data_IF_817292692998
#
_entry.id   IF_817292692998
#
_cell.length_a   1.000
_cell.length_b   1.000
_cell.length_c   1.000
_cell.angle_alpha   90.00
_cell.angle_beta   90.00
_cell.angle_gamma   90.00
#
_symmetry.space_group_name_H-M   'P 1'
#
loop_
_entity.id
_entity.type
_entity.pdbx_description
1 polymer ?
#
# COMPACT_ATOMS: atom_id res chain seq x y z
N UNK A 1 -5.27 -10.68 -40.55
CA UNK A 1 -4.83 -10.39 -39.38
C UNK A 1 -5.32 -11.35 -38.06
N UNK A 2 -4.79 -12.02 -37.35
CA UNK A 2 -5.52 -13.43 -36.92
C UNK A 2 -6.18 -12.91 -35.70
N UNK A 3 -7.06 -13.41 -35.19
CA UNK A 3 -7.77 -13.83 -34.61
C UNK A 3 -7.08 -14.03 -32.65
N UNK A 4 -5.80 -14.24 -32.80
CA UNK A 4 -5.28 -14.66 -31.98
C UNK A 4 -4.30 -12.82 -31.22
N UNK A 5 -4.19 -12.03 -32.13
CA UNK A 5 -3.89 -10.64 -32.12
C UNK A 5 -4.56 -10.18 -30.74
N UNK A 6 -6.19 -10.08 -30.86
CA UNK A 6 -6.90 -9.37 -30.41
C UNK A 6 -7.28 -10.27 -28.69
N UNK A 7 -6.99 -11.62 -28.36
CA UNK A 7 -7.50 -12.19 -27.21
C UNK A 7 -6.02 -11.50 -26.45
N UNK A 8 -4.86 -10.87 -26.44
CA UNK A 8 -4.04 -10.20 -25.55
C UNK A 8 -4.06 -9.17 -24.98
N UNK A 9 -5.11 -8.56 -25.85
CA UNK A 9 -4.57 -7.15 -25.52
C UNK A 9 -6.42 -6.58 -24.63
N UNK A 10 -7.48 -7.84 -24.20
CA UNK A 10 -8.17 -8.05 -23.23
C UNK A 10 -7.58 -8.56 -21.85
N UNK A 11 -6.16 -9.47 -21.84
CA UNK A 11 -5.47 -9.65 -20.52
C UNK A 11 -4.70 -8.42 -19.65
N UNK A 12 -4.36 -6.97 -20.87
CA UNK A 12 -3.76 -5.84 -20.40
C UNK A 12 -4.34 -5.36 -19.43
N UNK A 13 -4.15 -4.86 -18.37
CA UNK A 13 -4.54 -3.77 -17.11
C UNK A 13 -4.21 -2.49 -17.37
N UNK A 14 -5.11 -1.73 -17.11
CA UNK A 14 -4.24 -0.02 -17.33
C UNK A 14 -2.77 0.23 -16.69
N UNK A 15 -2.22 -0.67 -15.49
CA UNK A 15 -1.04 -0.43 -14.89
C UNK A 15 0.03 -1.33 -15.74
N UNK A 16 -0.90 -2.03 -16.86
CA UNK A 16 0.56 -2.70 -17.30
C UNK A 16 1.21 -1.71 -18.87
N UNK A 17 0.44 -0.54 -18.89
CA UNK A 17 0.85 0.72 -19.56
C UNK A 17 1.57 1.83 -18.74
N UNK A 18 1.47 1.81 -17.27
CA UNK A 18 2.18 2.72 -16.06
C UNK A 18 3.53 2.31 -16.15
N UNK A 19 4.42 3.17 -16.98
CA UNK A 19 6.14 2.70 -16.44
C UNK A 19 6.34 2.82 -15.14
N UNK A 20 7.11 1.78 -14.50
CA UNK A 20 8.24 2.07 -13.43
C UNK A 20 8.03 3.48 -12.75
N UNK A 21 8.26 4.21 -12.89
CA UNK A 21 8.43 5.54 -12.19
C UNK A 21 7.01 5.97 -12.60
N UNK A 22 5.80 5.76 -13.21
CA UNK A 22 4.57 5.97 -12.57
C UNK A 22 3.88 5.52 -11.36
N UNK A 23 4.23 4.16 -11.46
CA UNK A 23 4.19 3.15 -10.60
C UNK A 23 4.24 3.66 -9.08
N UNK A 24 5.55 3.78 -9.01
CA UNK A 24 6.41 4.56 -8.00
C UNK A 24 5.99 6.17 -7.87
N UNK A 25 5.31 6.82 -8.66
CA UNK A 25 4.40 7.93 -8.73
C UNK A 25 3.34 7.90 -7.70
N UNK A 26 2.30 6.94 -7.56
CA UNK A 26 1.17 6.62 -7.20
C UNK A 26 1.67 6.10 -5.68
N UNK A 27 2.76 5.40 -5.41
CA UNK A 27 3.11 4.93 -3.98
C UNK A 27 3.22 6.34 -3.57
N UNK A 28 4.06 7.28 -4.10
CA UNK A 28 4.55 8.25 -3.08
C UNK A 28 3.62 9.09 -2.60
N UNK A 29 1.84 9.05 -2.76
CA UNK A 29 0.79 9.49 -2.70
C UNK A 29 0.30 9.32 -1.29
N UNK A 30 0.82 8.13 -0.69
CA UNK A 30 0.05 7.27 0.45
C UNK A 30 1.25 7.77 1.55
N UNK A 31 0.45 7.61 2.65
CA UNK A 31 0.88 8.13 3.81
C UNK A 31 2.05 6.93 4.47
N UNK A 32 2.75 7.33 4.86
CA UNK A 32 3.25 5.83 5.57
C UNK A 32 2.68 5.42 6.72
N UNK A 33 2.77 4.06 7.25
CA UNK A 33 2.28 3.34 8.68
C UNK A 33 3.01 4.12 9.86
N UNK A 34 2.12 4.45 10.47
CA UNK A 34 2.38 4.65 11.58
C UNK A 34 3.67 6.00 11.80
N UNK A 35 3.67 6.72 10.71
CA UNK A 35 4.63 7.97 10.65
C UNK A 35 4.00 9.01 10.89
N UNK A 36 4.68 10.37 10.71
CA UNK A 36 4.03 12.19 11.45
C UNK A 36 2.87 12.00 10.89
N UNK A 37 2.01 11.70 9.91
CA UNK A 37 0.96 11.98 9.45
C UNK A 37 0.10 11.25 10.62
N UNK A 38 0.00 10.19 10.71
CA UNK A 38 -0.56 9.41 11.87
C UNK A 38 -0.58 9.97 13.40
N UNK A 39 0.33 10.35 13.66
CA UNK A 39 0.94 10.80 14.80
C UNK A 39 0.46 12.06 15.30
N UNK A 40 0.00 12.48 14.28
CA UNK A 40 -0.46 14.14 14.38
C UNK A 40 -2.17 14.10 14.35
N UNK A 41 -2.66 12.92 14.10
CA UNK A 41 -3.93 12.90 13.29
C UNK A 41 -4.29 13.52 11.71
N UNK A 42 -3.19 13.55 11.51
CA UNK A 42 -3.21 14.13 10.26
C UNK A 42 -3.91 13.35 8.60
N UNK A 43 -3.95 11.94 9.27
CA UNK A 43 -4.59 11.17 8.43
C UNK A 43 -6.05 10.89 7.25
N UNK A 44 -6.33 10.72 6.52
CA UNK A 44 -8.06 10.89 5.84
C UNK A 44 -8.42 9.95 6.96
N UNK A 45 -9.57 10.04 6.66
CA UNK A 45 -10.85 9.29 7.53
C UNK A 45 -10.64 7.33 6.98
N UNK A 46 -10.60 7.28 5.83
CA UNK A 46 -9.69 5.67 4.90
C UNK A 46 -8.62 5.39 5.77
N UNK A 47 -7.35 6.25 5.38
CA UNK A 47 -6.20 5.77 6.57
C UNK A 47 -6.48 5.77 7.51
N UNK A 48 -7.22 6.72 8.53
CA UNK A 48 -6.91 6.29 10.14
C UNK A 48 -7.88 5.02 10.40
N UNK A 49 -8.93 4.54 9.31
CA UNK A 49 -9.84 3.43 10.02
C UNK A 49 -8.46 2.43 9.73
N UNK A 50 -8.10 2.20 8.19
CA UNK A 50 -7.37 1.14 8.05
C UNK A 50 -6.24 0.92 8.93
N UNK A 51 -5.37 1.80 9.12
CA UNK A 51 -4.37 1.93 10.45
C UNK A 51 -4.59 1.17 11.55
N UNK A 52 -5.64 1.79 12.30
CA UNK A 52 -6.15 1.30 13.48
C UNK A 52 -6.94 -0.19 13.24
N UNK A 53 -7.33 -0.69 12.04
CA UNK A 53 -7.81 -2.19 11.79
C UNK A 53 -7.06 -2.93 11.98
N UNK A 54 -6.03 -2.78 11.38
CA UNK A 54 -4.65 -3.36 11.75
C UNK A 54 -3.72 -3.38 13.24
N UNK A 55 -3.89 -3.01 13.97
CA UNK A 55 -3.58 -2.58 15.05
C UNK A 55 -2.23 -1.45 15.39
N UNK A 56 -2.04 -0.61 14.28
CA UNK A 56 -0.95 0.39 14.05
C UNK A 56 -1.25 1.41 15.53
N UNK A 57 -2.72 1.53 15.88
CA UNK A 57 -2.70 2.05 16.82
C UNK A 57 -2.24 1.46 18.49
N UNK A 58 -2.22 0.23 18.44
CA UNK A 58 -1.51 -0.53 19.75
C UNK A 58 -0.37 -1.00 19.23
N UNK A 59 0.76 -0.26 18.71
CA UNK A 59 2.40 -0.56 18.43
C UNK A 59 2.83 0.09 20.40
N UNK A 60 3.89 -0.48 20.72
CA UNK A 60 4.61 -0.34 21.83
C UNK A 60 5.44 0.71 21.46
N UNK A 61 6.18 1.44 22.17
CA UNK A 61 7.13 2.32 21.78
C UNK A 61 8.21 1.64 21.22
N UNK A 62 8.66 0.56 21.49
CA UNK A 62 9.79 -0.21 20.52
C UNK A 62 9.56 -0.67 19.38
N UNK A 63 7.82 -1.17 19.10
CA UNK A 63 7.80 -1.53 18.05
C UNK A 63 7.71 -0.31 17.08
N UNK A 64 6.91 1.18 17.64
CA UNK A 64 6.82 2.45 16.63
C UNK A 64 8.16 2.89 16.27
N UNK A 65 9.52 2.73 17.61
CA UNK A 65 11.04 3.33 16.95
C UNK A 65 11.43 1.93 15.61
N UNK A 66 10.72 0.38 15.50
CA UNK A 66 11.74 -0.03 14.83
C UNK A 66 10.58 0.30 13.22
N UNK A 67 9.35 0.35 13.51
CA UNK A 67 8.63 0.73 12.74
C UNK A 67 8.90 2.03 11.93
N UNK A 68 9.46 3.37 12.51
CA UNK A 68 9.84 4.61 12.28
C UNK A 68 11.25 4.30 11.06
N UNK A 69 12.45 3.20 11.89
CA UNK A 69 13.61 2.87 11.45
C UNK A 69 13.70 2.32 10.36
N UNK A 70 12.55 1.01 10.25
CA UNK A 70 12.27 0.31 8.73
C UNK A 70 11.78 1.51 7.56
N UNK A 71 10.75 2.11 8.17
CA UNK A 71 10.35 3.12 7.32
C UNK A 71 10.92 3.64 6.27
N UNK A 72 12.11 4.70 7.01
CA UNK A 72 12.98 5.84 7.17
C UNK A 72 13.99 4.67 6.01
N UNK A 73 14.66 3.44 6.30
CA UNK A 73 15.39 2.80 5.93
C UNK A 73 14.62 2.02 3.90
N UNK A 74 13.43 2.13 4.28
CA UNK A 74 12.68 2.24 2.88
C UNK A 74 12.64 2.58 2.03
N UNK A 75 12.36 3.56 2.41
CA UNK A 75 12.04 5.14 1.75
C UNK A 75 13.65 5.69 1.00
N UNK A 76 14.64 5.03 1.67
CA UNK A 76 16.10 5.80 1.54
C UNK A 76 16.36 4.49 -0.03
N UNK A 77 15.91 3.44 0.14
CA UNK A 77 16.39 1.87 -0.17
C UNK A 77 15.10 2.62 -1.82
N UNK A 78 14.18 2.71 -1.80
CA UNK A 78 12.98 2.60 -3.09
C UNK A 78 12.97 3.95 -3.42
N UNK A 79 13.05 5.12 -2.88
CA UNK A 79 12.78 6.49 -2.91
C UNK A 79 10.43 6.63 -2.77
N UNK A 80 9.83 6.08 -2.21
CA UNK A 80 8.66 5.62 -2.12
C UNK A 80 8.32 5.28 -0.52
N UNK A 81 7.02 5.64 0.05
CA UNK A 81 6.34 4.71 1.37
C UNK A 81 6.36 2.83 1.33
N UNK A 82 6.32 2.87 2.10
CA UNK A 82 6.10 1.12 2.37
C UNK A 82 4.36 1.05 2.22
N UNK A 83 4.04 0.26 1.37
CA UNK A 83 2.59 -0.09 0.99
C UNK A 83 2.25 -1.47 1.42
N UNK A 84 1.24 -1.37 1.98
CA UNK A 84 0.63 -3.17 2.56
C UNK A 84 -0.92 -2.56 2.42
N UNK A 85 -1.95 -3.21 2.24
CA UNK A 85 -3.50 -3.32 2.55
C UNK A 85 -3.45 -3.76 3.91
N UNK A 86 -3.93 -2.31 4.87
CA UNK A 86 -3.37 -2.89 6.09
C UNK A 86 -4.39 -3.15 6.48
N UNK A 87 -6.02 -3.82 6.28
CA UNK A 87 -7.01 -4.10 6.20
C UNK A 87 -7.35 -5.63 6.69
N UNK A 88 -6.00 -6.19 5.80
CA UNK A 88 -5.41 -7.38 5.30
C UNK A 88 -4.58 -8.20 6.03
N UNK A 89 -4.25 -7.05 7.07
CA UNK A 89 -2.72 -7.54 7.61
C UNK A 89 -2.56 -6.95 9.53
N UNK A 90 -2.01 -7.95 10.20
CA UNK A 90 -2.20 -7.35 11.54
C UNK A 90 -0.65 -6.25 11.83
N UNK A 91 -0.16 -5.94 13.01
CA UNK A 91 1.10 -5.28 12.98
C UNK A 91 2.09 -5.65 13.31
N UNK A 92 1.76 -7.14 13.42
CA UNK A 92 3.21 -8.32 13.34
C UNK A 92 3.06 -8.55 11.49
N UNK A 93 2.35 -8.83 10.50
CA UNK A 93 3.05 -9.44 9.62
C UNK A 93 3.02 -8.14 8.58
N UNK A 94 2.71 -6.75 8.86
CA UNK A 94 3.05 -5.79 8.66
C UNK A 94 4.58 -5.57 8.78
N UNK A 95 5.17 -5.53 9.87
CA UNK A 95 6.38 -5.02 10.85
C UNK A 95 7.61 -6.47 9.88
N UNK A 96 6.85 -7.62 9.98
CA UNK A 96 7.54 -8.75 9.01
C UNK A 96 7.46 -8.79 7.33
N UNK A 97 6.48 -7.78 6.81
CA UNK A 97 6.40 -7.93 5.51
C UNK A 97 7.49 -6.87 5.54
N UNK A 98 7.54 -5.62 5.76
CA UNK A 98 8.29 -4.63 5.70
C UNK A 98 9.64 -4.95 5.84
N UNK A 99 10.57 -5.72 6.68
CA UNK A 99 11.69 -6.33 6.83
C UNK A 99 12.13 -6.95 5.76
N UNK A 100 11.26 -8.30 5.29
CA UNK A 100 10.91 -8.60 4.03
C UNK A 100 11.22 -8.15 2.92
N UNK A 101 10.73 -6.80 2.20
CA UNK A 101 9.98 -5.93 1.29
C UNK A 101 11.07 -5.36 1.35
N UNK A 102 12.11 -5.19 2.18
CA UNK A 102 13.58 -4.69 1.98
C UNK A 102 14.64 -5.25 1.11
N UNK A 103 14.60 -6.58 1.17
CA UNK A 103 15.25 -7.45 0.27
C UNK A 103 15.00 -7.33 -0.94
N UNK A 104 13.98 -6.82 -2.03
CA UNK A 104 13.06 -6.77 -2.63
C UNK A 104 14.49 -6.11 -4.12
N UNK A 105 14.17 -6.16 -5.13
CA UNK A 105 14.67 -5.07 -6.09
C UNK A 105 13.84 -3.71 -6.28
N UNK A 106 14.31 -2.81 -6.69
CA UNK A 106 13.42 -1.59 -7.48
C UNK A 106 11.97 -2.07 -7.81
N UNK A 107 11.98 -2.74 -8.57
CA UNK A 107 11.24 -3.00 -9.94
C UNK A 107 10.21 -3.90 -9.34
N UNK A 108 10.49 -4.99 -8.56
CA UNK A 108 9.72 -5.73 -7.97
C UNK A 108 8.96 -5.17 -6.67
N UNK A 109 9.44 -4.06 -6.49
CA UNK A 109 8.98 -3.66 -5.12
C UNK A 109 8.01 -2.72 -5.26
N UNK A 110 7.95 -1.68 -6.41
CA UNK A 110 6.91 -0.95 -6.92
C UNK A 110 6.05 -1.65 -7.68
N UNK A 111 6.34 -2.86 -8.52
CA UNK A 111 5.00 -4.18 -8.51
C UNK A 111 4.20 -4.22 -7.59
N UNK A 112 5.14 -4.67 -6.01
CA UNK A 112 4.54 -5.27 -5.14
C UNK A 112 3.37 -3.94 -4.65
N UNK A 113 4.00 -3.00 -4.16
CA UNK A 113 3.51 -2.45 -3.93
C UNK A 113 1.72 -1.91 -4.62
N UNK A 114 1.93 -1.61 -5.81
CA UNK A 114 0.91 -0.84 -6.86
C UNK A 114 -0.15 -2.80 -6.38
N UNK A 115 0.55 -3.59 -5.92
CA UNK A 115 -0.81 -4.74 -6.55
C UNK A 115 -1.49 -4.15 -4.48
N UNK A 116 -1.09 -3.87 -3.80
CA UNK A 116 -1.12 -3.60 -2.22
C UNK A 116 -2.04 -2.54 -2.43
N UNK A 117 -2.40 -1.45 -3.30
CA UNK A 117 -2.80 -0.38 -3.35
C UNK A 117 -3.73 -0.26 -4.38
N UNK A 118 -4.21 -1.49 -4.99
CA UNK A 118 -5.24 -2.28 -5.69
C UNK A 118 -6.41 -2.75 -4.83
N UNK A 119 -5.34 -3.53 -3.54
CA UNK A 119 -6.69 -4.14 -2.76
C UNK A 119 -6.65 -2.93 -2.01
N UNK A 120 -6.22 -2.01 -1.36
CA UNK A 120 -6.62 -0.62 -0.32
C UNK A 120 -7.93 -0.27 -1.93
N UNK A 121 -7.84 -0.31 -3.03
CA UNK A 121 -8.66 0.68 -3.59
C UNK A 121 -10.03 -0.49 -3.77
N UNK A 122 -9.86 -1.79 -3.75
CA UNK A 122 -11.19 -2.52 -4.19
C UNK A 122 -11.62 -2.69 -2.59
N UNK A 123 -11.13 -2.47 -1.19
CA UNK A 123 -11.63 -2.34 0.10
C UNK A 123 -12.48 -1.17 0.06
N UNK A 124 -11.72 0.03 -0.35
CA UNK A 124 -12.64 1.08 -0.35
C UNK A 124 -14.03 1.95 -1.11
N UNK A 125 -13.39 1.10 -2.44
CA UNK A 125 -14.61 0.78 -3.19
C UNK A 125 -15.92 0.29 -2.71
N UNK A 126 -15.97 -1.10 -2.11
CA UNK A 126 -16.76 -1.97 -1.86
C UNK A 126 -17.48 -0.97 -0.57
N UNK A 127 -16.32 -0.42 0.57
CA UNK A 127 -17.68 0.47 1.38
C UNK A 127 -18.13 1.52 0.70
N UNK A 128 -17.60 2.27 -0.51
CA UNK A 128 -18.93 3.20 -1.48
C UNK A 128 -20.22 1.57 -1.61
N UNK A 129 -20.05 1.30 -2.02
CA UNK A 129 -20.85 -0.26 -2.61
C UNK A 129 -22.11 -0.22 -1.59
N UNK A 130 -20.92 -0.81 -0.94
CA UNK A 130 -22.21 -1.63 0.77
C UNK A 130 -23.12 -0.29 1.17
N UNK A 131 -22.08 1.10 1.52
CA UNK A 131 -23.05 2.27 2.27
C UNK A 131 -23.65 2.78 1.40
N UNK A 132 -23.96 2.72 0.35
CA UNK A 132 -25.29 3.28 -0.71
C UNK A 132 -26.50 2.10 -0.80
N UNK A 133 -26.16 0.57 -0.18
CA UNK A 133 -27.10 -0.26 0.07
C UNK A 133 -27.99 -0.21 1.19
N UNK A 134 -27.54 0.98 2.22
CA UNK A 134 -27.91 1.29 3.49
C UNK A 134 -28.82 2.34 3.28
N UNK A 135 -29.31 3.16 2.06
CA UNK A 135 -30.45 4.13 2.21
C UNK A 135 -31.45 3.53 1.49
#
# INVERSE_FOLDING_TARGET
MSLKTISAVNSMSYEDFISTFGKEGILRLLPDLAGRLAMSGGLSKESTKEQQSAGLNTLTEQEKQNMHHLNQQYKQKFGFPFVICARENKKEAILTGLENRLKNSGETEAVTGVEEVKKICRLRLLDIVDSSSKL
#
